data_IF_647139470149
#
_entry.id   IF_647139470149
#
_cell.length_a   1.000
_cell.length_b   1.000
_cell.length_c   1.000
_cell.angle_alpha   90.00
_cell.angle_beta   90.00
_cell.angle_gamma   90.00
#
_symmetry.space_group_name_H-M   'P 1'
#
loop_
_entity.id
_entity.type
_entity.pdbx_description
1 polymer ?
#
# COMPACT_ATOMS: atom_id res chain seq x y z
N UNK A 1 3.42 17.06 -26.87
CA UNK A 1 3.60 17.37 -25.47
C UNK A 1 4.34 15.43 -24.93
N UNK A 2 5.36 15.70 -24.65
CA UNK A 2 6.09 14.15 -24.09
C UNK A 2 5.43 13.84 -23.16
N UNK A 3 4.46 12.22 -22.89
CA UNK A 3 3.73 11.83 -21.79
C UNK A 3 4.34 11.68 -20.80
N UNK A 4 4.60 12.22 -19.83
CA UNK A 4 5.46 11.60 -18.14
C UNK A 4 4.36 10.88 -17.86
N UNK A 5 4.69 9.45 -17.53
CA UNK A 5 3.94 8.17 -16.80
C UNK A 5 4.28 8.17 -15.57
N UNK A 6 3.66 7.88 -14.78
CA UNK A 6 3.90 7.35 -13.26
C UNK A 6 2.51 6.21 -13.01
N UNK A 7 3.44 5.19 -12.89
CA UNK A 7 2.46 3.59 -12.28
C UNK A 7 2.57 3.62 -11.18
N UNK A 8 1.30 3.11 -10.58
CA UNK A 8 1.03 3.42 -9.18
C UNK A 8 0.61 1.69 -8.43
N UNK A 9 0.85 0.98 -7.41
CA UNK A 9 0.69 -0.08 -7.02
C UNK A 9 0.20 -0.03 -5.80
N UNK A 10 -1.36 -0.63 -5.69
CA UNK A 10 -2.15 -0.30 -4.48
C UNK A 10 -1.71 -1.62 -3.09
N UNK A 11 -1.99 -0.96 -1.72
CA UNK A 11 -2.15 -1.88 -0.81
C UNK A 11 -3.48 -2.52 -0.26
N UNK A 12 -3.76 -3.00 0.62
CA UNK A 12 -4.96 -3.65 1.44
C UNK A 12 -5.88 -3.34 1.43
N UNK A 13 -7.10 -3.81 0.54
CA UNK A 13 -8.16 -3.09 0.30
C UNK A 13 -8.51 -3.54 -1.19
N UNK A 14 -7.46 -3.81 -1.91
CA UNK A 14 -8.22 -4.65 -3.25
C UNK A 14 -8.23 -5.42 -3.62
N UNK A 15 -7.75 -6.84 -2.26
CA UNK A 15 -7.61 -7.77 -2.54
C UNK A 15 -9.30 -8.54 -2.67
N UNK A 16 -9.97 -9.10 -3.63
CA UNK A 16 -11.02 -10.17 -3.64
C UNK A 16 -11.14 -11.28 -4.28
N UNK A 17 -11.86 -12.14 -3.93
CA UNK A 17 -12.36 -13.78 -4.76
C UNK A 17 -11.98 -13.75 -6.10
N UNK A 18 -11.69 -14.09 -7.23
CA UNK A 18 -11.05 -14.05 -8.16
C UNK A 18 -10.22 -13.15 -8.74
N UNK A 19 -9.76 -12.14 -7.87
CA UNK A 19 -8.51 -10.79 -8.54
C UNK A 19 -7.81 -11.65 -9.44
N UNK A 20 -6.95 -12.78 -9.39
CA UNK A 20 -6.16 -13.13 -10.14
C UNK A 20 -6.25 -14.28 -11.44
N UNK A 21 -8.04 -14.34 -10.95
CA UNK A 21 -8.30 -15.18 -12.01
C UNK A 21 -8.11 -15.28 -13.83
N UNK A 22 -8.33 -13.91 -14.14
CA UNK A 22 -7.62 -13.71 -15.44
C UNK A 22 -6.52 -14.32 -15.85
N UNK A 23 -5.64 -13.67 -15.10
CA UNK A 23 -4.04 -14.47 -15.10
C UNK A 23 -3.38 -15.70 -15.50
N UNK A 24 -4.66 -16.69 -14.85
CA UNK A 24 -4.70 -18.30 -14.98
C UNK A 24 -4.34 -18.52 -16.30
N UNK A 25 -4.66 -17.46 -17.56
CA UNK A 25 -4.27 -17.99 -19.09
C UNK A 25 -3.64 -17.79 -19.51
N UNK A 26 -2.79 -16.86 -19.09
CA UNK A 26 -1.67 -15.88 -19.28
C UNK A 26 0.22 -16.62 -18.71
N UNK A 27 1.32 -16.02 -19.49
CA UNK A 27 2.04 -16.68 -19.29
C UNK A 27 3.00 -16.06 -18.17
N UNK A 28 2.23 -15.17 -17.44
CA UNK A 28 2.04 -14.51 -16.23
C UNK A 28 1.56 -14.74 -15.07
N UNK A 29 0.69 -16.12 -14.84
CA UNK A 29 0.74 -17.54 -14.17
C UNK A 29 1.91 -17.87 -13.29
N UNK A 30 2.75 -18.43 -14.20
CA UNK A 30 4.26 -18.91 -13.65
C UNK A 30 5.05 -18.32 -12.15
N UNK A 31 3.91 -16.66 -12.13
CA UNK A 31 4.73 -16.19 -11.30
C UNK A 31 4.01 -16.70 -10.41
N UNK A 32 2.77 -17.14 -10.06
CA UNK A 32 1.87 -17.50 -9.14
C UNK A 32 2.29 -19.20 -8.32
N UNK A 33 2.98 -20.14 -9.71
CA UNK A 33 3.39 -21.13 -9.32
C UNK A 33 4.88 -21.21 -8.77
N UNK A 34 5.71 -19.75 -9.30
CA UNK A 34 7.01 -19.41 -8.46
C UNK A 34 6.52 -19.21 -6.78
N UNK A 35 5.44 -18.32 -6.50
CA UNK A 35 5.25 -17.92 -5.17
C UNK A 35 4.48 -19.00 -4.41
N UNK A 36 3.69 -20.25 -4.92
CA UNK A 36 3.34 -21.16 -4.10
C UNK A 36 4.48 -22.01 -4.02
N UNK A 37 5.46 -22.01 -4.42
CA UNK A 37 7.01 -23.14 -4.17
C UNK A 37 7.41 -22.41 -2.96
N UNK A 38 7.55 -21.06 -2.75
CA UNK A 38 7.84 -19.74 -2.12
C UNK A 38 7.51 -20.04 -0.77
N UNK A 39 5.70 -20.19 -0.35
CA UNK A 39 4.93 -19.59 0.35
C UNK A 39 4.87 -20.69 1.17
N UNK A 40 4.83 -21.91 0.36
CA UNK A 40 4.79 -23.39 0.74
C UNK A 40 2.79 -23.77 0.96
N UNK A 41 2.54 -22.44 0.20
CA UNK A 41 0.65 -23.39 -0.07
C UNK A 41 0.43 -22.41 -1.31
N UNK A 42 -1.02 -22.97 -2.05
CA UNK A 42 -1.75 -22.67 -2.93
C UNK A 42 -2.11 -21.07 -2.73
N UNK A 43 -1.36 -19.95 -3.28
CA UNK A 43 -1.50 -18.59 -3.10
C UNK A 43 -3.07 -18.77 -4.64
N UNK A 44 -2.57 -19.25 -5.72
CA UNK A 44 -2.98 -18.74 -6.82
C UNK A 44 -4.62 -19.41 -6.97
N UNK A 45 -4.54 -20.49 -6.03
CA UNK A 45 -6.17 -20.96 -5.35
C UNK A 45 -6.75 -20.05 -4.11
N UNK A 46 -5.88 -19.77 -3.76
CA UNK A 46 -6.38 -18.74 -2.63
C UNK A 46 -6.83 -17.43 -3.39
N UNK A 47 -6.66 -17.19 -4.29
CA UNK A 47 -6.58 -15.63 -4.70
C UNK A 47 -8.09 -15.81 -5.74
N UNK A 48 -8.36 -17.10 -6.63
CA UNK A 48 -8.99 -17.07 -7.54
C UNK A 48 -10.76 -17.57 -6.71
N UNK A 49 -9.96 -18.70 -5.75
CA UNK A 49 -11.37 -19.94 -4.98
C UNK A 49 -12.08 -19.35 -3.55
N UNK A 50 -10.49 -18.80 -2.75
CA UNK A 50 -10.70 -18.60 -1.55
C UNK A 50 -10.32 -19.60 -0.80
N UNK A 51 -10.52 -19.46 0.75
CA UNK A 51 -11.55 -18.61 1.09
C UNK A 51 -11.27 -17.50 1.53
N UNK A 52 -12.32 -16.63 1.60
CA UNK A 52 -12.29 -15.11 1.41
C UNK A 52 -11.71 -14.15 2.55
N UNK A 53 -11.93 -15.22 4.00
CA UNK A 53 -11.25 -14.74 5.49
C UNK A 53 -10.09 -15.16 5.12
N UNK A 54 -9.53 -16.26 4.70
CA UNK A 54 -8.33 -15.83 4.24
C UNK A 54 -7.18 -15.22 3.71
N UNK A 55 -8.13 -14.80 2.47
CA UNK A 55 -7.36 -13.99 1.77
C UNK A 55 -7.51 -12.46 2.29
N UNK A 56 -8.66 -12.27 3.60
CA UNK A 56 -8.40 -11.18 4.08
C UNK A 56 -7.22 -10.88 5.45
N UNK A 57 -6.75 -12.09 5.34
CA UNK A 57 -5.68 -12.40 6.38
C UNK A 57 -4.26 -11.30 5.92
N UNK A 58 -4.05 -10.45 7.07
CA UNK A 58 -2.65 -9.50 6.29
C UNK A 58 -1.47 -10.40 6.43
N UNK A 59 -1.43 -11.72 6.76
CA UNK A 59 -0.21 -12.10 6.33
C UNK A 59 -0.21 -13.02 5.00
N UNK A 60 -1.25 -13.20 4.76
CA UNK A 60 -1.86 -13.40 3.26
C UNK A 60 -2.28 -12.53 1.96
N UNK A 61 -2.95 -11.39 2.72
CA UNK A 61 -3.31 -10.28 1.38
C UNK A 61 -1.84 -9.66 1.07
N UNK A 62 -1.40 -9.49 1.21
CA UNK A 62 0.10 -8.96 0.88
C UNK A 62 0.79 -9.63 0.41
N UNK A 63 1.23 -10.81 0.31
CA UNK A 63 1.64 -11.89 -1.12
C UNK A 63 0.88 -11.75 -2.17
N UNK A 64 -0.54 -11.94 -1.92
CA UNK A 64 -1.70 -12.11 -2.74
C UNK A 64 -2.04 -10.86 -3.81
N UNK A 65 -1.86 -9.73 -2.82
CA UNK A 65 -2.05 -8.30 -3.60
C UNK A 65 -0.38 -7.95 -4.30
N UNK A 66 0.49 -8.46 -3.64
CA UNK A 66 2.21 -8.55 -4.25
C UNK A 66 1.85 -9.22 -5.95
N UNK A 67 1.84 -10.42 -5.59
CA UNK A 67 1.97 -11.34 -6.77
C UNK A 67 0.78 -11.01 -7.79
N UNK A 68 -0.26 -10.49 -7.64
CA UNK A 68 -1.47 -10.31 -8.60
C UNK A 68 -0.57 -9.10 -9.61
N UNK A 69 -0.48 -8.07 -8.86
CA UNK A 69 -0.08 -6.55 -9.32
C UNK A 69 1.33 -6.63 -10.02
N UNK A 70 2.29 -7.69 -9.33
CA UNK A 70 3.46 -8.01 -10.40
C UNK A 70 3.67 -8.87 -11.84
N UNK A 71 2.14 -9.74 -11.67
CA UNK A 71 2.04 -10.80 -12.55
C UNK A 71 1.28 -10.08 -13.86
N UNK A 72 0.07 -8.95 -12.94
CA UNK A 72 -0.22 -7.59 -14.25
C UNK A 72 1.07 -7.20 -14.75
N UNK A 73 1.93 -6.29 -14.15
CA UNK A 73 2.82 -5.69 -14.49
C UNK A 73 3.59 -6.74 -15.30
N UNK A 74 4.35 -7.88 -15.22
CA UNK A 74 4.64 -8.50 -16.12
C UNK A 74 4.54 -8.90 -17.72
N UNK A 75 2.44 -8.85 -17.72
CA UNK A 75 2.33 -8.82 -18.90
C UNK A 75 1.91 -8.01 -19.53
N UNK A 76 2.58 -7.15 -19.15
CA UNK A 76 1.92 -5.34 -19.72
C UNK A 76 2.75 -4.24 -20.01
N UNK A 77 4.01 -4.92 -19.11
CA UNK A 77 5.20 -3.98 -18.98
C UNK A 77 5.94 -3.40 -20.49
N UNK A 78 5.40 -4.14 -21.16
CA UNK A 78 5.88 -3.67 -22.42
C UNK A 78 5.22 -2.53 -23.49
N UNK A 79 3.68 -2.52 -22.94
CA UNK A 79 3.44 -0.89 -22.78
C UNK A 79 3.36 -0.04 -22.67
N UNK A 80 4.09 0.06 -20.88
CA UNK A 80 4.56 1.49 -20.20
C UNK A 80 6.00 1.38 -19.90
N UNK A 81 6.54 2.83 -20.49
CA UNK A 81 7.54 3.49 -19.70
C UNK A 81 7.61 4.40 -18.71
N UNK A 82 7.20 4.21 -17.95
CA UNK A 82 6.83 4.99 -16.73
C UNK A 82 8.66 5.44 -16.27
N UNK A 83 8.69 6.85 -15.69
CA UNK A 83 9.54 8.08 -15.17
C UNK A 83 9.55 7.69 -14.21
N UNK A 84 8.49 6.81 -13.11
CA UNK A 84 8.15 7.19 -11.92
C UNK A 84 7.19 5.77 -11.71
N UNK A 85 7.62 5.31 -10.59
CA UNK A 85 6.71 4.60 -9.95
C UNK A 85 6.39 4.44 -8.28
N UNK A 86 4.86 4.16 -7.98
CA UNK A 86 5.08 4.46 -6.59
C UNK A 86 4.31 3.43 -6.01
N UNK A 87 3.64 3.38 -4.70
CA UNK A 87 2.84 2.32 -4.38
C UNK A 87 2.13 3.21 -2.85
N UNK A 88 0.99 1.87 -2.68
CA UNK A 88 0.30 2.76 -1.09
C UNK A 88 0.61 1.94 -0.12
N UNK A 89 1.35 1.88 0.83
CA UNK A 89 1.94 0.85 1.84
C UNK A 89 2.44 -0.54 1.29
N UNK A 90 1.78 -1.86 1.27
CA UNK A 90 2.51 -2.84 0.52
C UNK A 90 2.68 -2.35 -1.11
N UNK A 91 2.03 -1.47 -1.82
CA UNK A 91 2.23 -1.33 -2.99
C UNK A 91 3.62 -0.99 -3.43
N UNK A 92 4.36 -0.16 -2.32
CA UNK A 92 5.78 0.84 -2.19
C UNK A 92 6.44 -1.30 -2.86
N UNK A 93 5.94 -2.03 -2.02
CA UNK A 93 7.30 -3.05 -2.35
C UNK A 93 7.08 -3.59 -3.52
N UNK A 94 5.71 -3.34 -4.14
CA UNK A 94 5.51 -3.76 -5.23
C UNK A 94 6.74 -2.72 -6.46
N UNK A 95 6.19 -2.02 -5.80
CA UNK A 95 6.97 -0.62 -6.83
C UNK A 95 8.04 -0.71 -6.99
N UNK A 96 9.18 -1.15 -6.02
CA UNK A 96 10.47 -1.17 -5.85
C UNK A 96 10.75 -2.99 -6.15
N UNK A 97 9.99 -3.66 -6.05
CA UNK A 97 10.32 -5.31 -7.15
C UNK A 97 10.58 -4.49 -8.82
N UNK A 98 9.26 -4.22 -9.81
CA UNK A 98 9.39 -3.49 -10.23
C UNK A 98 10.27 -2.48 -10.52
N UNK A 99 10.82 -1.69 -9.97
CA UNK A 99 11.87 -0.96 -10.24
C UNK A 99 13.20 -1.68 -10.35
N UNK A 100 13.76 -2.91 -10.04
CA UNK A 100 14.17 -3.59 -10.08
C UNK A 100 15.16 -3.41 -8.42
N UNK A 101 14.80 -3.23 -7.28
CA UNK A 101 15.27 -3.29 -5.96
C UNK A 101 15.73 -4.49 -5.72
N UNK A 102 14.53 -5.69 -5.88
CA UNK A 102 15.07 -6.93 -5.44
C UNK A 102 13.78 -7.70 -6.58
N UNK A 103 14.68 -9.00 -6.43
CA UNK A 103 14.28 -10.01 -7.33
C UNK A 103 12.31 -10.27 -7.35
N UNK A 104 11.75 -10.70 -7.69
CA UNK A 104 9.84 -11.48 -7.96
C UNK A 104 10.58 -12.01 -6.48
N UNK A 105 11.47 -13.21 -6.59
CA UNK A 105 11.37 -14.17 -5.34
C UNK A 105 11.59 -13.42 -4.22
N UNK A 106 12.47 -12.86 -3.90
CA UNK A 106 12.34 -11.75 -2.72
C UNK A 106 11.73 -11.13 -2.46
N UNK A 107 11.17 -10.25 -3.42
CA UNK A 107 9.77 -9.77 -2.95
C UNK A 107 8.56 -10.43 -2.50
N UNK A 108 8.40 -11.87 -3.37
CA UNK A 108 7.70 -12.56 -2.23
C UNK A 108 7.57 -13.11 -0.66
N UNK A 109 8.87 -13.63 -0.26
CA UNK A 109 9.48 -13.40 0.67
C UNK A 109 9.02 -12.08 1.77
N UNK A 110 9.78 -11.17 1.26
CA UNK A 110 9.79 -9.94 1.97
C UNK A 110 8.22 -9.68 2.42
N UNK A 111 7.17 -9.46 1.43
CA UNK A 111 5.75 -9.24 1.75
C UNK A 111 5.02 -10.01 2.34
N UNK A 112 5.59 -11.49 2.46
CA UNK A 112 4.86 -12.73 3.57
C UNK A 112 5.41 -12.22 4.73
N UNK A 113 6.79 -12.41 4.60
CA UNK A 113 7.65 -11.72 6.18
C UNK A 113 6.85 -10.13 6.56
N UNK A 114 6.88 -9.42 5.85
CA UNK A 114 5.98 -8.24 6.09
C UNK A 114 4.84 -7.95 6.90
N UNK A 115 4.05 -9.11 6.01
CA UNK A 115 2.53 -9.58 6.76
C UNK A 115 2.55 -9.97 8.31
N UNK A 116 3.17 -11.29 7.93
CA UNK A 116 3.64 -11.73 9.50
C UNK A 116 4.39 -10.86 10.71
N UNK A 117 4.86 -10.44 10.26
CA UNK A 117 5.05 -8.91 11.48
C UNK A 117 3.96 -7.91 11.82
N UNK A 118 3.33 -7.56 10.51
CA UNK A 118 2.50 -6.91 11.06
C UNK A 118 1.02 -7.59 12.12
N UNK A 119 0.69 -8.39 11.30
CA UNK A 119 -0.57 -9.60 11.80
C UNK A 119 0.25 -9.86 13.46
N UNK A 120 1.48 -10.10 13.63
CA UNK A 120 1.33 -10.79 14.77
C UNK A 120 2.35 -9.80 15.99
N UNK A 121 2.16 -8.47 15.88
CA UNK A 121 2.65 -6.95 16.65
C UNK A 121 2.54 -7.71 17.60
N UNK A 122 0.89 -8.08 18.31
CA UNK A 122 0.95 -8.03 19.95
C UNK A 122 0.19 -7.02 20.48
N UNK A 123 0.06 -6.13 19.65
CA UNK A 123 -0.37 -4.53 19.97
C UNK A 123 -2.19 -4.63 19.80
N UNK A 124 -3.00 -3.89 21.18
CA UNK A 124 -4.29 -4.10 20.61
C UNK A 124 -4.50 -2.42 20.01
N UNK A 125 -5.73 -2.32 18.90
CA UNK A 125 -5.97 -1.56 18.52
C UNK A 125 -6.34 -1.76 16.88
N UNK A 126 -6.65 -0.84 16.47
CA UNK A 126 -6.52 -0.58 14.74
C UNK A 126 -6.51 0.35 13.97
N UNK A 127 -7.68 0.69 13.36
CA UNK A 127 -7.76 1.74 11.98
C UNK A 127 -9.22 2.05 11.89
N UNK A 128 -9.57 3.08 11.88
CA UNK A 128 -10.71 4.02 11.52
C UNK A 128 -10.55 5.28 10.16
N UNK A 129 -11.47 5.32 8.94
CA UNK A 129 -11.41 6.22 7.91
C UNK A 129 -12.38 7.08 8.52
N UNK A 130 -11.68 8.13 8.57
CA UNK A 130 -12.51 9.49 8.64
C UNK A 130 -12.63 10.51 7.34
N UNK A 131 -13.59 10.29 7.09
CA UNK A 131 -14.52 11.02 5.68
C UNK A 131 -15.37 12.52 6.06
N UNK A 132 -14.79 13.04 4.94
CA UNK A 132 -14.96 14.58 5.06
C UNK A 132 -14.68 15.96 5.91
N UNK A 133 -13.90 15.25 7.18
CA UNK A 133 -12.79 16.59 7.58
C UNK A 133 -11.18 16.57 7.18
N UNK A 134 -10.89 17.76 6.76
CA UNK A 134 -9.49 18.08 6.04
C UNK A 134 -8.34 17.84 7.19
N UNK A 135 -6.90 16.76 7.06
CA UNK A 135 -6.41 16.44 7.42
C UNK A 135 -5.57 17.33 9.16
N UNK A 136 -5.76 18.80 9.09
CA UNK A 136 -5.54 19.83 10.26
C UNK A 136 -6.62 19.49 11.49
N UNK A 137 -7.60 19.06 10.44
CA UNK A 137 -8.57 19.08 11.67
C UNK A 137 -9.13 17.52 12.65
N UNK A 138 -8.26 16.60 11.76
CA UNK A 138 -7.65 15.25 12.17
C UNK A 138 -6.75 15.19 12.88
N UNK A 139 -5.48 15.87 12.96
CA UNK A 139 -4.36 16.47 13.54
C UNK A 139 -4.67 16.62 14.83
N UNK A 140 -5.54 17.89 15.01
CA UNK A 140 -6.22 18.59 16.52
C UNK A 140 -6.95 17.44 17.16
N UNK A 141 -7.66 16.49 16.64
CA UNK A 141 -8.61 16.00 17.20
C UNK A 141 -7.60 14.73 17.39
N UNK A 142 -6.60 13.76 16.82
CA UNK A 142 -5.27 12.78 17.55
C UNK A 142 -4.31 13.55 18.71
N UNK A 143 -4.41 15.39 18.98
CA UNK A 143 -3.31 15.83 19.61
C UNK A 143 -4.13 15.56 20.80
N UNK A 144 -5.55 16.27 20.62
CA UNK A 144 -6.58 16.28 21.87
C UNK A 144 -6.64 14.91 22.44
N UNK A 145 -6.82 13.97 21.25
CA UNK A 145 -7.18 12.44 22.59
C UNK A 145 -5.84 12.04 22.78
N UNK A 146 -4.62 12.65 22.41
CA UNK A 146 -3.38 11.93 22.93
C UNK A 146 -3.15 11.94 24.42
N UNK A 147 -3.49 12.38 25.22
CA UNK A 147 -3.60 13.18 26.61
C UNK A 147 -4.24 12.04 27.55
N UNK A 148 -4.95 10.76 26.54
CA UNK A 148 -5.85 10.02 27.15
C UNK A 148 -5.62 8.18 26.74
N UNK A 149 -5.38 8.74 25.28
CA UNK A 149 -5.60 7.16 24.82
C UNK A 149 -4.29 8.08 23.49
N UNK A 150 -3.30 6.23 23.29
CA UNK A 150 -2.91 6.69 21.57
C UNK A 150 -3.48 6.86 20.21
N UNK A 151 -3.78 7.94 19.51
CA UNK A 151 -4.25 8.14 18.26
C UNK A 151 -3.20 8.63 17.73
N UNK A 152 -3.08 8.02 16.42
CA UNK A 152 -2.01 8.72 15.22
C UNK A 152 -2.48 8.95 13.68
N UNK A 153 -2.70 9.91 12.87
CA UNK A 153 -2.88 9.56 11.41
C UNK A 153 -2.07 8.58 10.77
N UNK A 154 -2.23 8.17 10.12
CA UNK A 154 -1.80 6.74 9.21
C UNK A 154 -1.72 6.82 7.89
N UNK A 155 -3.14 7.53 7.14
CA UNK A 155 -2.62 7.35 6.14
C UNK A 155 -3.77 8.64 5.82
N UNK A 156 -3.45 9.77 4.93
CA UNK A 156 -3.52 10.55 3.80
C UNK A 156 -3.92 10.61 2.81
N UNK A 157 -5.20 9.39 2.32
CA UNK A 157 -5.82 9.37 1.39
C UNK A 157 -6.07 10.34 0.52
N UNK A 158 -7.02 11.38 0.56
CA UNK A 158 -7.08 12.16 -0.25
C UNK A 158 -7.70 13.64 1.04
N UNK A 159 -8.23 14.51 0.02
CA UNK A 159 -7.90 15.81 0.75
C UNK A 159 -9.31 15.56 2.45
N UNK A 160 -10.07 14.71 2.11
CA UNK A 160 -11.23 14.67 2.79
C UNK A 160 -11.39 13.17 3.29
N UNK A 161 -9.95 12.28 3.38
CA UNK A 161 -10.20 10.88 3.39
C UNK A 161 -8.71 10.62 4.22
N UNK A 162 -8.89 10.38 5.30
CA UNK A 162 -8.19 10.66 6.68
C UNK A 162 -8.24 9.24 7.54
N UNK A 163 -7.46 8.04 7.34
CA UNK A 163 -7.21 7.17 8.29
C UNK A 163 -6.11 7.28 9.48
N UNK A 164 -7.06 6.99 10.89
CA UNK A 164 -5.95 6.92 11.81
C UNK A 164 -5.86 5.72 12.52
N UNK A 165 -4.95 5.51 12.88
CA UNK A 165 -4.35 4.00 13.67
C UNK A 165 -4.32 4.76 15.23
N UNK A 166 -4.72 3.59 16.33
CA UNK A 166 -4.50 4.03 17.74
C UNK A 166 -5.40 2.60 18.35
N UNK A 167 -5.18 3.11 19.55
CA UNK A 167 -6.06 1.87 20.89
C UNK A 167 -7.01 2.54 20.29
N UNK A 168 -8.26 1.37 20.84
CA UNK A 168 -9.68 0.80 20.44
C UNK A 168 -10.53 1.85 21.48
N UNK A 169 -9.83 2.34 22.31
CA UNK A 169 -10.85 3.22 23.25
C UNK A 169 -10.40 4.61 22.44
N UNK A 170 -9.69 5.02 22.20
CA UNK A 170 -8.45 6.10 21.80
C UNK A 170 -9.46 6.31 20.25
N UNK A 171 -9.56 5.79 19.63
CA UNK A 171 -10.36 5.15 18.20
C UNK A 171 -12.06 5.52 17.93
N UNK A 172 -12.94 4.87 19.55
CA UNK A 172 -14.31 5.79 19.76
C UNK A 172 -13.89 6.97 20.33
N UNK A 173 -13.33 7.50 21.03
CA UNK A 173 -13.46 8.73 21.34
C UNK A 173 -13.39 9.71 20.05
N UNK A 174 -12.05 9.02 19.02
CA UNK A 174 -12.00 10.06 17.75
C UNK A 174 -12.94 9.65 17.53
N UNK A 175 -13.41 9.05 16.63
CA UNK A 175 -14.76 8.50 15.99
C UNK A 175 -16.16 9.20 16.58
N UNK A 176 -16.50 9.18 17.60
CA UNK A 176 -17.59 10.37 18.43
C UNK A 176 -17.33 11.85 18.36
N UNK A 177 -16.07 12.60 18.61
CA UNK A 177 -15.51 13.90 18.11
C UNK A 177 -15.21 14.06 16.98
N UNK A 178 -15.09 13.45 15.49
CA UNK A 178 -14.98 13.64 15.07
C UNK A 178 -16.40 13.48 13.91
N UNK A 179 -17.48 13.22 14.22
CA UNK A 179 -18.74 13.16 13.99
C UNK A 179 -18.80 14.51 14.76
N UNK A 180 -19.55 14.83 16.00
CA UNK A 180 -19.44 15.87 16.53
C UNK A 180 -18.87 17.41 15.34
N UNK A 181 -17.83 17.20 14.94
CA UNK A 181 -16.95 18.54 14.13
C UNK A 181 -17.02 18.44 12.81
N UNK A 182 -18.33 17.91 12.61
CA UNK A 182 -18.96 17.72 11.32
C UNK A 182 -18.01 16.35 10.23
N UNK A 183 -17.54 15.31 10.58
CA UNK A 183 -17.32 14.28 9.94
C UNK A 183 -18.25 13.75 8.72
N UNK A 184 -18.83 13.54 7.28
CA UNK A 184 -19.53 12.75 7.14
C UNK A 184 -20.02 11.27 7.48
N UNK A 185 -18.68 11.01 7.67
CA UNK A 185 -19.00 8.79 8.25
C UNK A 185 -17.55 8.86 8.65
N UNK A 186 -17.03 7.90 9.65
CA UNK A 186 -16.17 7.19 10.25
C UNK A 186 -16.35 5.48 10.35
N UNK A 187 -15.52 5.01 9.52
CA UNK A 187 -15.59 3.92 9.31
C UNK A 187 -14.61 3.20 9.92
N UNK A 188 -14.98 2.22 11.07
CA UNK A 188 -13.63 1.05 11.54
C UNK A 188 -13.38 0.41 10.18
N UNK A 189 -12.05 0.23 10.03
CA UNK A 189 -11.39 -0.92 8.93
C UNK A 189 -11.11 -2.17 9.73
N UNK A 190 -11.58 -3.01 8.53
CA UNK A 190 -11.06 -4.77 9.00
C UNK A 190 -9.70 -4.93 8.69
N UNK A 191 -8.58 -4.57 9.33
CA UNK A 191 -7.33 -4.74 9.71
C UNK A 191 -7.05 -5.71 11.19
N UNK A 192 -5.81 -6.27 11.21
CA UNK A 192 -5.46 -6.99 12.46
C UNK A 192 -4.84 -5.88 12.91
N UNK A 193 -4.03 -5.19 12.84
CA UNK A 193 -3.40 -3.89 13.90
C UNK A 193 -3.57 -2.35 13.65
N UNK A 194 -3.00 -2.00 14.40
CA UNK A 194 -2.95 -0.11 14.26
C UNK A 194 -1.89 0.53 12.69
N UNK A 195 -1.90 -0.23 11.80
CA UNK A 195 -1.11 0.22 11.24
C UNK A 195 -0.18 1.60 11.10
N UNK A 196 0.50 1.59 10.64
CA UNK A 196 1.48 3.04 10.32
C UNK A 196 1.43 4.05 11.56
N UNK A 197 1.29 3.53 11.89
CA UNK A 197 1.50 3.58 14.09
C UNK A 197 3.17 3.54 14.27
N UNK A 198 3.09 4.17 15.36
CA UNK A 198 4.65 3.62 16.50
C UNK A 198 4.41 2.74 17.20
N UNK A 199 2.62 1.94 17.52
CA UNK A 199 2.52 0.99 17.64
C UNK A 199 2.95 0.06 17.02
N UNK A 200 3.11 -0.08 15.99
CA UNK A 200 4.17 -0.54 15.44
C UNK A 200 5.34 -1.09 14.69
N UNK A 201 6.17 -0.60 16.04
CA UNK A 201 8.31 -0.74 16.77
C UNK A 201 8.28 -1.55 16.64
N UNK A 202 7.31 -2.85 16.99
CA UNK A 202 7.99 -3.89 17.80
C UNK A 202 7.79 -4.85 16.17
N UNK A 203 6.81 -4.65 15.62
CA UNK A 203 6.75 -5.29 14.08
C UNK A 203 8.13 -4.84 13.52
N UNK A 204 8.29 -3.29 13.52
CA UNK A 204 8.94 -2.94 12.41
C UNK A 204 10.71 -3.29 12.87
N UNK A 205 10.84 -3.27 13.66
CA UNK A 205 12.25 -4.34 14.32
C UNK A 205 12.01 -5.53 14.26
N UNK A 206 11.19 -6.18 14.11
CA UNK A 206 11.16 -7.62 13.79
C UNK A 206 11.83 -7.67 12.21
N UNK A 207 10.92 -6.68 11.30
CA UNK A 207 11.33 -6.29 9.72
C UNK A 207 12.28 -6.45 9.48
N UNK A 208 12.77 -5.29 10.26
CA UNK A 208 14.60 -5.08 10.03
C UNK A 208 15.20 -5.46 10.12
N UNK A 209 15.12 -7.24 10.52
CA UNK A 209 16.13 -8.09 10.42
C UNK A 209 15.78 -8.72 9.00
N UNK A 210 14.58 -8.76 8.76
CA UNK A 210 14.32 -9.45 7.65
C UNK A 210 14.73 -8.51 6.19
N UNK A 211 14.51 -7.52 6.47
CA UNK A 211 15.04 -6.59 5.44
C UNK A 211 16.72 -6.64 5.20
N UNK A 212 17.70 -7.12 5.97
CA UNK A 212 18.86 -6.94 6.27
C UNK A 212 19.64 -8.17 5.82
N UNK A 213 18.71 -9.15 5.50
CA UNK A 213 18.94 -10.46 4.44
C UNK A 213 18.57 -10.33 2.99
N UNK A 214 17.88 -9.13 2.52
CA UNK A 214 17.46 -9.09 1.38
C UNK A 214 18.67 -8.41 0.43
N UNK A 215 19.06 -9.32 -0.66
CA UNK A 215 20.03 -8.58 -1.62
C UNK A 215 19.46 -6.99 -2.15
N UNK A 216 19.54 -6.07 -1.95
CA UNK A 216 18.91 -4.66 -2.54
C UNK A 216 19.75 -3.85 -3.22
N UNK A 217 19.62 -4.03 -4.61
CA UNK A 217 20.32 -2.99 -5.60
C UNK A 217 19.26 -1.66 -5.46
N UNK A 218 19.85 -0.82 -6.57
CA UNK A 218 19.73 0.47 -7.39
C UNK A 218 18.11 0.53 -7.76
N UNK A 219 17.53 1.26 -7.39
CA UNK A 219 16.17 1.28 -8.66
C UNK A 219 16.85 1.60 -10.15
N UNK A 220 16.50 0.69 -11.00
CA UNK A 220 16.12 1.18 -12.90
C UNK A 220 15.08 2.66 -13.04
N UNK A 221 14.63 2.73 -12.21
CA UNK A 221 13.51 3.14 -12.11
C UNK A 221 12.63 4.12 -10.91
N UNK A 222 13.00 5.40 -10.69
CA UNK A 222 12.78 6.27 -9.79
C UNK A 222 11.60 5.39 -8.87
N UNK A 223 11.60 5.60 -6.93
CA UNK A 223 10.41 4.64 -6.92
C UNK A 223 10.11 6.48 -5.84
N UNK A 224 8.50 6.67 -5.37
CA UNK A 224 8.38 7.95 -4.85
C UNK A 224 8.10 6.96 -3.42
N UNK A 225 8.74 7.32 -2.53
CA UNK A 225 8.19 6.67 -0.93
C UNK A 225 6.79 7.29 -0.75
N UNK A 226 6.39 6.81 0.39
CA UNK A 226 4.99 7.09 1.47
C UNK A 226 5.40 8.21 2.05
N UNK A 227 6.27 8.18 1.90
CA UNK A 227 6.14 9.89 2.75
C UNK A 227 6.06 11.16 1.79
N UNK A 228 5.82 10.56 0.53
CA UNK A 228 5.39 11.64 -0.58
C UNK A 228 5.79 12.81 -1.33
N UNK A 229 7.85 12.30 -0.60
CA UNK A 229 8.34 13.72 -0.97
C UNK A 229 9.68 12.55 -1.60
N UNK A 230 10.44 11.53 -1.06
CA UNK A 230 11.38 11.04 -1.23
C UNK A 230 12.02 10.43 -2.41
N UNK A 231 12.59 10.26 -3.48
CA UNK A 231 12.64 9.29 -4.39
C UNK A 231 13.30 8.53 -4.42
N UNK A 232 13.21 7.13 -3.84
CA UNK A 232 14.20 6.55 -3.54
C UNK A 232 14.95 5.41 -4.92
N UNK A 233 16.27 5.18 -4.54
CA UNK A 233 16.92 4.75 -5.58
C UNK A 233 18.02 4.18 -5.49
N UNK A 234 19.27 4.29 -4.63
CA UNK A 234 19.99 3.94 -3.70
C UNK A 234 19.50 2.40 -2.71
N UNK A 235 20.38 1.52 -2.50
CA UNK A 235 20.11 0.62 -1.49
C UNK A 235 19.52 0.61 -0.02
N UNK A 236 20.59 1.53 0.56
CA UNK A 236 20.68 1.81 2.05
C UNK A 236 19.68 2.87 2.17
N UNK A 237 18.74 3.79 1.01
CA UNK A 237 17.63 4.49 1.07
C UNK A 237 16.52 3.73 1.31
N UNK A 238 16.42 2.39 0.40
CA UNK A 238 15.18 1.64 0.47
C UNK A 238 15.25 1.01 1.87
N UNK A 239 16.53 0.73 2.30
CA UNK A 239 16.70 -0.89 3.15
C UNK A 239 16.57 -0.01 4.07
N UNK A 240 16.22 1.13 4.99
CA UNK A 240 15.89 2.52 5.74
C UNK A 240 14.17 2.23 5.83
N UNK A 241 13.59 3.10 4.45
CA UNK A 241 12.72 3.53 4.33
C UNK A 241 11.95 2.26 4.54
N UNK A 242 12.08 1.21 4.16
CA UNK A 242 11.68 -0.09 4.02
C UNK A 242 10.74 -0.79 5.37
N UNK A 243 11.71 -0.68 6.13
CA UNK A 243 11.54 -0.36 7.63
C UNK A 243 10.93 0.80 8.40
N UNK A 244 11.23 1.86 8.29
CA UNK A 244 10.49 3.19 8.73
C UNK A 244 9.05 3.38 7.98
N UNK A 245 8.58 2.71 7.01
CA UNK A 245 7.25 3.21 6.36
C UNK A 245 6.25 2.17 7.22
N UNK A 246 6.64 1.06 8.31
CA UNK A 246 5.63 1.03 9.31
C UNK A 246 5.65 1.40 10.22
N UNK A 247 6.08 2.87 10.70
CA UNK A 247 5.51 3.53 11.73
C UNK A 247 5.37 4.54 11.53
N UNK A 248 5.44 4.53 9.87
CA UNK A 248 4.73 6.47 9.55
C UNK A 248 3.57 6.50 8.81
N UNK A 249 3.43 7.72 8.31
CA UNK A 249 1.73 7.58 7.98
C UNK A 249 1.93 7.88 6.43
N UNK A 250 1.61 7.10 5.45
CA UNK A 250 1.42 7.41 4.25
C UNK A 250 0.91 8.29 3.58
N UNK A 251 1.26 9.10 2.82
CA UNK A 251 1.20 10.84 2.71
C UNK A 251 0.67 10.60 1.17
N UNK A 252 -0.47 9.94 0.78
CA UNK A 252 -0.77 9.93 -0.69
C UNK A 252 -1.14 11.04 -1.39
N UNK A 253 -1.48 12.12 -0.89
CA UNK A 253 -1.81 13.46 -1.43
C UNK A 253 -0.75 14.16 -1.31
N UNK A 254 0.58 14.07 -0.60
CA UNK A 254 1.74 14.44 -0.93
C UNK A 254 1.84 13.67 -2.03
N UNK A 255 2.02 12.60 -2.39
CA UNK A 255 2.70 11.77 -3.87
C UNK A 255 2.17 12.58 -4.71
N UNK A 256 1.02 12.52 -5.21
CA UNK A 256 -0.17 13.19 -5.65
C UNK A 256 0.51 14.31 -6.65
N UNK A 257 1.05 15.26 -5.63
CA UNK A 257 0.94 16.46 -5.50
C UNK A 257 2.64 16.78 -6.22
N UNK A 258 3.24 15.29 -5.64
CA UNK A 258 4.86 15.56 -5.85
C UNK A 258 5.11 15.05 -7.43
N UNK A 259 4.08 14.25 -7.96
CA UNK A 259 3.84 13.37 -9.43
C UNK A 259 3.78 14.38 -10.43
N UNK A 260 2.49 15.39 -9.47
CA UNK A 260 2.28 16.82 -10.64
C UNK A 260 3.58 17.60 -10.52
N UNK A 261 4.08 18.21 -9.69
CA UNK A 261 5.41 18.79 -9.64
C UNK A 261 6.65 18.17 -10.52
N UNK A 262 6.28 17.15 -10.86
CA UNK A 262 8.16 16.39 -11.43
C UNK A 262 6.94 16.10 -13.00
N UNK A 263 6.04 16.98 -13.33
CA UNK A 263 5.49 17.20 -15.00
C UNK A 263 4.46 15.73 -15.23
N UNK A 264 4.63 14.64 -14.36
CA UNK A 264 3.34 13.46 -14.61
C UNK A 264 1.98 14.22 -15.00
N UNK A 265 1.98 13.66 -16.43
CA UNK A 265 0.47 13.69 -16.85
C UNK A 265 -0.79 12.63 -16.95
N UNK A 266 0.43 11.21 -16.85
CA UNK A 266 -0.42 9.97 -17.33
C UNK A 266 0.27 9.00 -15.93
N UNK A 267 -1.26 9.09 -15.11
CA UNK A 267 -1.49 8.23 -13.77
C UNK A 267 -1.58 6.77 -14.19
N UNK A 268 -1.30 5.64 -13.70
CA UNK A 268 -1.65 4.08 -14.31
C UNK A 268 -1.59 3.80 -13.32
N UNK A 269 -2.45 3.01 -12.97
CA UNK A 269 -3.01 2.21 -11.66
C UNK A 269 -2.60 0.63 -12.11
N UNK A 270 -1.94 -0.17 -11.79
CA UNK A 270 -1.80 -1.52 -11.93
C UNK A 270 -2.08 -2.72 -10.98
N UNK A 271 -3.57 -3.11 -10.97
CA UNK A 271 -4.04 -3.70 -9.98
C UNK A 271 -5.26 -4.55 -11.11
N UNK A 272 -6.18 -5.66 -9.96
CA UNK A 272 -7.34 -5.84 -10.53
C UNK A 272 -8.22 -4.95 -10.34
N UNK A 273 -8.42 -4.33 -9.51
CA UNK A 273 -9.71 -3.26 -9.45
C UNK A 273 -8.92 -1.83 -8.99
N UNK A 274 -9.65 -0.30 -9.74
CA UNK A 274 -9.33 0.53 -9.22
C UNK A 274 -9.15 1.46 -7.86
N UNK A 275 -8.45 0.96 -7.10
CA UNK A 275 -8.29 2.04 -5.89
C UNK A 275 -7.92 3.25 -5.05
N UNK A 276 -6.59 2.79 -6.06
CA UNK A 276 -5.59 4.92 -6.29
C UNK A 276 -6.30 5.46 -7.13
N UNK A 277 -6.77 5.07 -8.35
CA UNK A 277 -7.00 6.62 -9.21
C UNK A 277 -8.78 6.97 -8.47
N UNK A 278 -9.88 6.64 -7.91
CA UNK A 278 -10.64 7.30 -7.62
C UNK A 278 -10.18 8.07 -6.28
N UNK A 279 -8.84 7.61 -5.72
CA UNK A 279 -8.64 9.43 -4.53
C UNK A 279 -7.52 9.84 -5.34
N UNK A 280 -6.67 9.46 -6.30
CA UNK A 280 -6.00 10.82 -6.98
C UNK A 280 -6.69 11.34 -7.74
N UNK A 281 -7.85 10.77 -8.50
CA UNK A 281 -8.60 12.32 -9.00
C UNK A 281 -9.60 13.01 -8.18
N UNK A 282 -9.22 12.81 -6.97
CA UNK A 282 -9.51 13.52 -5.73
C UNK A 282 -8.96 15.02 -5.30
N UNK A 283 -6.96 14.49 -5.76
CA UNK A 283 -6.41 15.27 -5.64
C UNK A 283 -5.63 16.27 -6.53
N UNK A 284 -5.90 15.39 -7.71
CA UNK A 284 -5.14 16.20 -9.07
C UNK A 284 -6.35 15.08 -10.23
N UNK A 285 -7.45 16.31 -10.89
CA UNK A 285 -8.25 15.73 -12.01
C UNK A 285 -8.03 15.86 -13.19
N UNK A 286 -6.29 16.61 -13.35
CA UNK A 286 -6.70 17.01 -15.08
C UNK A 286 -5.16 16.05 -15.24
N UNK A 287 -4.50 15.00 -14.10
CA UNK A 287 -4.23 13.78 -14.71
C UNK A 287 -4.91 13.27 -15.88
N UNK A 288 -4.43 12.46 -16.38
CA UNK A 288 -5.07 10.86 -17.52
C UNK A 288 -4.67 9.77 -16.29
N UNK A 289 -5.84 9.11 -16.33
CA UNK A 289 -5.99 8.27 -15.60
C UNK A 289 -6.40 6.68 -16.11
N UNK A 290 -5.84 5.44 -16.40
CA UNK A 290 -6.17 4.51 -17.06
C UNK A 290 -5.38 3.46 -15.83
N UNK A 291 -6.50 2.09 -15.64
CA UNK A 291 -6.11 1.40 -15.12
C UNK A 291 -5.56 -0.33 -15.83
N UNK A 292 -4.69 -0.56 -15.62
CA UNK A 292 -4.09 -2.56 -16.00
C UNK A 292 -4.41 -3.40 -15.26
N UNK A 293 -5.64 -4.06 -15.75
CA UNK A 293 -6.59 -4.91 -15.03
C UNK A 293 -7.07 -5.83 -16.33
N UNK A 294 -7.98 -6.88 -16.02
CA UNK A 294 -8.32 -7.97 -17.11
C UNK A 294 -8.77 -7.59 -18.23
N UNK A 295 -9.09 -6.07 -18.55
CA UNK A 295 -9.78 -5.93 -19.86
C UNK A 295 -8.57 -5.25 -21.18
N UNK A 296 -7.40 -5.40 -20.31
CA UNK A 296 -5.83 -4.69 -21.63
C UNK A 296 -6.56 -2.65 -21.39
N UNK A 297 -5.96 -2.11 -22.27
CA UNK A 297 -6.23 -0.79 -21.79
C UNK A 297 -7.42 -0.14 -22.13
#
# INVERSE_FOLDING_TARGET
MNRALACAFPGQGVQRLGMARYLQNTNSWRLFEEANDLLGYDLGKLTVEGPVEQLNDTAKAQPAIFVTCYALWDLYRDYYAPQIVLGHSLGELTALAVAGAFSFADGVRLVARRGQCMDNNGEPGGMVAVLGLELSAVQELCAEISSNSYVQVANENSPQQIVVSGLDDGLELLSTQALARGAKRVVRLKVSGPFHSSLMEPAASKFADVVQDVPISACKIPVLSNDGYTLLQEPDQIRSNLVEQLVNPVRFVASIHKLVELGVTDFVEVSSDPLLIPLARRIAPNLQFSLVSEGGM
#
